data_IF_938454745812
#
_entry.id   IF_938454745812
#
_cell.length_a   1.000
_cell.length_b   1.000
_cell.length_c   1.000
_cell.angle_alpha   90.00
_cell.angle_beta   90.00
_cell.angle_gamma   90.00
#
_symmetry.space_group_name_H-M   'P 1'
#
loop_
_entity.id
_entity.type
_entity.pdbx_description
1 polymer ?
#
# COMPACT_ATOMS: atom_id res chain seq x y z
N UNK A 1 39.47 14.50 37.85
CA UNK A 1 38.93 13.53 36.61
C UNK A 1 37.88 12.33 36.65
N UNK A 2 37.10 12.59 37.11
CA UNK A 2 35.80 12.14 37.44
C UNK A 2 34.55 12.67 37.23
N UNK A 3 34.35 13.74 37.01
CA UNK A 3 33.48 14.56 36.76
C UNK A 3 33.27 14.88 35.27
N UNK A 4 34.61 14.65 34.66
CA UNK A 4 34.13 14.50 32.95
C UNK A 4 33.97 13.50 31.63
N UNK A 5 33.27 12.51 32.74
CA UNK A 5 32.57 11.10 31.76
C UNK A 5 31.05 11.63 31.69
N UNK A 6 30.53 12.12 33.00
CA UNK A 6 29.15 12.15 33.07
C UNK A 6 28.52 13.12 31.91
N UNK A 7 29.75 13.64 31.23
CA UNK A 7 28.78 14.91 30.82
C UNK A 7 29.11 14.39 28.82
N UNK A 8 29.89 13.57 28.41
CA UNK A 8 30.32 12.85 27.68
C UNK A 8 28.76 11.75 26.95
N UNK A 9 28.03 11.11 27.55
CA UNK A 9 26.48 9.97 27.55
C UNK A 9 25.50 10.79 27.34
N UNK A 10 25.43 12.37 27.79
CA UNK A 10 24.15 13.28 27.16
C UNK A 10 24.25 13.92 25.81
N UNK A 11 25.49 13.74 25.48
CA UNK A 11 25.82 14.78 24.00
C UNK A 11 25.66 13.58 22.84
N UNK A 12 25.54 12.35 22.61
CA UNK A 12 25.47 11.33 22.03
C UNK A 12 23.93 11.37 21.41
N UNK A 13 22.95 11.88 21.74
CA UNK A 13 21.33 11.71 21.80
C UNK A 13 20.87 12.94 20.82
N UNK A 14 21.48 13.10 20.02
CA UNK A 14 21.36 14.13 18.52
C UNK A 14 20.71 13.22 18.28
N UNK A 15 19.22 13.68 17.85
CA UNK A 15 18.25 13.37 16.87
C UNK A 15 18.63 13.08 15.70
N UNK A 16 19.12 11.99 15.18
CA UNK A 16 19.49 11.88 13.62
C UNK A 16 17.86 12.07 12.72
N UNK A 17 18.13 13.40 12.10
CA UNK A 17 17.06 14.32 11.26
C UNK A 17 16.52 12.85 10.40
N UNK A 18 15.71 12.00 10.25
CA UNK A 18 15.28 10.87 9.79
C UNK A 18 14.88 11.56 8.78
N UNK A 19 15.80 11.63 7.58
CA UNK A 19 15.57 12.13 6.41
C UNK A 19 14.07 11.37 5.40
N UNK A 20 13.68 10.80 5.81
CA UNK A 20 12.45 10.43 5.23
C UNK A 20 11.04 11.16 5.61
N UNK A 21 9.77 10.61 4.93
CA UNK A 21 8.52 11.11 5.56
C UNK A 21 8.00 10.90 6.11
N UNK A 22 7.39 12.38 7.33
CA UNK A 22 7.02 12.58 8.24
C UNK A 22 5.23 11.60 8.36
N UNK A 23 5.72 10.80 9.72
CA UNK A 23 4.33 10.19 9.99
C UNK A 23 3.03 10.59 9.52
N UNK A 24 2.99 12.05 9.45
CA UNK A 24 1.58 12.87 8.80
C UNK A 24 1.38 12.49 7.54
N UNK A 25 2.84 12.50 6.56
CA UNK A 25 2.56 11.71 5.52
C UNK A 25 2.02 10.94 5.18
N UNK A 26 2.68 9.98 5.97
CA UNK A 26 2.07 8.05 5.45
C UNK A 26 0.45 8.13 6.28
N UNK A 27 -0.13 9.00 6.54
CA UNK A 27 -1.18 8.76 6.83
C UNK A 27 -2.52 9.31 5.54
N UNK A 28 -1.67 10.28 4.83
CA UNK A 28 -2.02 10.97 3.78
C UNK A 28 -2.19 10.23 2.72
N UNK A 29 -1.32 8.92 2.92
CA UNK A 29 -0.36 7.75 2.05
C UNK A 29 -1.61 6.17 2.11
N UNK A 30 -2.94 6.10 2.38
CA UNK A 30 -3.56 4.85 2.49
C UNK A 30 -4.56 4.60 2.14
N UNK A 31 -4.89 3.37 1.96
CA UNK A 31 -5.76 2.96 1.55
C UNK A 31 -7.03 3.36 2.57
N UNK A 32 -7.96 3.96 2.85
CA UNK A 32 -9.23 3.60 3.29
C UNK A 32 -10.21 3.21 2.86
N UNK A 33 -10.11 1.97 3.66
CA UNK A 33 -11.28 0.50 3.03
C UNK A 33 -12.56 1.00 3.38
N UNK A 34 -13.02 0.82 1.86
CA UNK A 34 -14.70 0.62 1.71
C UNK A 34 -15.12 -0.37 1.03
N UNK A 35 -15.16 -1.39 2.29
CA UNK A 35 -15.52 -2.68 1.44
C UNK A 35 -17.22 -2.52 1.18
N UNK A 36 -17.38 -3.72 0.04
CA UNK A 36 -18.66 -3.43 -0.80
C UNK A 36 -19.15 -2.25 -1.63
N UNK A 37 -18.08 -1.39 -1.59
CA UNK A 37 -18.45 -0.30 -2.08
C UNK A 37 -18.36 -0.17 -3.77
N UNK A 38 -19.20 0.54 -4.46
CA UNK A 38 -19.15 0.32 -5.77
C UNK A 38 -17.55 1.41 -7.02
N UNK A 39 -17.30 0.53 -7.54
CA UNK A 39 -16.32 1.20 -8.68
C UNK A 39 -17.23 2.09 -9.41
N UNK A 40 -16.41 2.87 -10.15
CA UNK A 40 -17.38 3.65 -11.12
C UNK A 40 -17.15 2.71 -12.43
N UNK A 41 -18.55 2.35 -12.86
CA UNK A 41 -18.11 1.43 -13.74
C UNK A 41 -18.78 1.99 -15.39
N UNK A 42 -19.19 3.24 -15.15
CA UNK A 42 -18.99 4.15 -16.28
C UNK A 42 -17.70 4.81 -16.97
N UNK A 43 -16.64 4.87 -15.75
CA UNK A 43 -15.49 5.32 -16.00
C UNK A 43 -14.94 5.07 -17.73
N UNK A 44 -14.65 5.92 -18.03
CA UNK A 44 -13.90 5.70 -19.35
C UNK A 44 -12.44 6.20 -19.45
N UNK A 45 -11.70 5.13 -19.72
CA UNK A 45 -10.08 4.73 -20.18
C UNK A 45 -9.77 4.57 -21.15
N UNK A 46 -8.42 4.44 -21.58
CA UNK A 46 -7.64 3.78 -22.22
C UNK A 46 -6.94 2.88 -22.44
N UNK A 47 -7.26 1.56 -23.34
CA UNK A 47 -6.60 0.75 -23.38
C UNK A 47 -5.12 0.87 -24.13
N UNK A 48 -4.37 -0.20 -24.39
CA UNK A 48 -2.65 -0.16 -24.68
C UNK A 48 -2.91 0.13 -26.06
N UNK A 49 -4.15 0.22 -26.84
CA UNK A 49 -3.72 0.81 -28.52
C UNK A 49 -4.42 1.51 -28.46
N UNK A 50 -5.19 2.75 -27.24
CA UNK A 50 -5.37 4.15 -27.24
C UNK A 50 -7.05 4.10 -27.26
N UNK A 51 -7.85 2.88 -27.77
CA UNK A 51 -8.87 2.87 -27.61
C UNK A 51 -9.65 3.03 -26.70
N UNK A 52 -10.75 3.65 -26.18
CA UNK A 52 -12.05 3.99 -24.65
C UNK A 52 -12.62 2.89 -24.47
N UNK A 53 -12.03 2.46 -23.77
CA UNK A 53 -13.31 1.32 -23.06
C UNK A 53 -13.39 1.26 -21.59
N UNK A 54 -14.66 1.45 -21.07
CA UNK A 54 -15.50 1.54 -19.85
C UNK A 54 -14.99 0.32 -18.96
N UNK A 55 -14.54 1.01 -17.85
CA UNK A 55 -14.36 0.02 -16.57
C UNK A 55 -14.89 -1.11 -16.32
N UNK A 56 -16.52 -0.70 -16.22
CA UNK A 56 -17.58 -2.14 -16.45
C UNK A 56 -17.37 -2.96 -17.45
N UNK A 57 -16.97 -2.63 -18.55
CA UNK A 57 -17.42 -3.73 -19.45
C UNK A 57 -15.85 -4.60 -19.84
N UNK A 58 -14.87 -4.04 -18.96
CA UNK A 58 -13.77 -4.76 -18.98
C UNK A 58 -14.26 -5.97 -17.91
N UNK A 59 -14.92 -5.89 -16.77
CA UNK A 59 -14.97 -6.97 -15.25
C UNK A 59 -15.69 -8.18 -16.34
N UNK A 60 -16.72 -7.70 -17.15
CA UNK A 60 -17.17 -8.96 -18.16
C UNK A 60 -17.45 -10.28 -17.31
N UNK A 61 -18.80 -9.79 -16.09
CA UNK A 61 -18.96 -10.32 -14.63
C UNK A 61 -18.66 -11.50 -14.02
N UNK A 62 -17.20 -11.09 -13.65
CA UNK A 62 -15.91 -11.68 -13.04
C UNK A 62 -15.50 -11.27 -12.42
N UNK A 63 -14.82 -11.93 -11.37
CA UNK A 63 -14.27 -11.22 -10.17
C UNK A 63 -13.31 -11.07 -10.70
N UNK A 64 -12.74 -9.75 -10.38
CA UNK A 64 -11.28 -8.89 -10.95
C UNK A 64 -10.59 -8.03 -10.03
N UNK A 65 -9.31 -8.33 -10.12
CA UNK A 65 -8.22 -7.80 -9.55
C UNK A 65 -8.03 -6.36 -10.25
N UNK A 66 -8.07 -5.04 -9.11
CA UNK A 66 -7.91 -3.74 -9.32
C UNK A 66 -6.55 -3.05 -8.70
N UNK A 67 -5.58 -2.82 -9.86
CA UNK A 67 -4.79 -2.37 -9.00
C UNK A 67 -4.18 -0.80 -9.36
N UNK A 68 -3.77 0.12 -8.94
CA UNK A 68 -3.60 1.62 -8.99
C UNK A 68 -2.17 1.90 -8.89
N UNK A 69 -1.58 1.93 -9.93
CA UNK A 69 -0.09 2.47 -10.04
C UNK A 69 0.04 3.23 -10.98
N UNK A 70 1.49 3.66 -11.23
CA UNK A 70 2.28 4.48 -12.24
C UNK A 70 3.18 3.57 -12.80
N UNK A 71 2.68 3.09 -14.22
CA UNK A 71 3.32 2.29 -15.30
C UNK A 71 4.44 2.29 -15.57
N UNK A 72 5.79 3.90 -15.18
CA UNK A 72 7.27 3.70 -15.32
C UNK A 72 7.66 3.82 -14.25
N UNK A 73 7.44 3.45 -13.08
CA UNK A 73 8.20 3.24 -11.85
C UNK A 73 9.30 2.91 -11.14
N UNK A 74 10.23 3.87 -11.66
CA UNK A 74 12.29 3.28 -11.43
C UNK A 74 12.11 2.70 -10.31
N UNK A 75 11.33 2.31 -9.14
CA UNK A 75 11.44 1.64 -7.82
C UNK A 75 10.30 0.30 -7.13
N UNK A 76 9.60 0.72 -6.07
CA UNK A 76 9.59 -0.21 -5.59
C UNK A 76 7.81 -0.99 -6.23
N UNK A 77 7.48 0.38 -6.76
CA UNK A 77 6.01 0.47 -7.30
C UNK A 77 6.06 -1.10 -8.35
N UNK A 78 6.98 -1.52 -9.09
CA UNK A 78 6.39 -2.52 -9.75
C UNK A 78 6.78 -3.69 -9.25
N UNK A 79 7.54 -3.63 -7.49
CA UNK A 79 7.29 -5.04 -6.70
C UNK A 79 6.06 -5.24 -6.40
N UNK A 80 4.84 -4.62 -6.40
CA UNK A 80 3.15 -4.79 -6.07
C UNK A 80 2.72 -6.20 -7.33
N UNK A 81 3.40 -5.09 -8.65
CA UNK A 81 2.67 -5.85 -10.01
C UNK A 81 3.49 -7.19 -10.36
N UNK A 82 4.32 -7.00 -9.87
CA UNK A 82 5.53 -8.70 -10.26
C UNK A 82 4.90 -9.65 -9.20
N UNK A 83 4.63 -9.05 -7.94
CA UNK A 83 4.52 -10.03 -7.03
C UNK A 83 2.95 -10.55 -7.16
N UNK A 84 2.16 -9.45 -7.98
CA UNK A 84 0.79 -9.90 -7.85
C UNK A 84 1.07 -11.12 -9.14
N UNK A 85 1.44 -10.64 -10.00
CA UNK A 85 1.28 -11.60 -11.36
C UNK A 85 2.52 -13.15 -10.73
N UNK A 86 3.30 -12.39 -10.21
CA UNK A 86 3.55 -14.07 -9.55
C UNK A 86 2.79 -15.11 -8.51
N UNK A 87 1.87 -14.51 -8.09
CA UNK A 87 1.10 -15.02 -6.96
C UNK A 87 -0.10 -15.80 -7.91
N UNK A 88 -0.56 -14.99 -8.63
CA UNK A 88 -1.47 -15.38 -9.87
C UNK A 88 -0.91 -16.81 -10.55
N UNK A 89 0.42 -16.52 -11.07
CA UNK A 89 0.53 -18.07 -11.80
C UNK A 89 1.09 -18.95 -10.62
N UNK A 90 1.34 -18.61 -9.64
CA UNK A 90 1.53 -19.80 -8.17
C UNK A 90 0.07 -20.23 -7.80
N UNK A 91 -0.78 -19.64 -8.02
CA UNK A 91 -2.06 -20.09 -7.84
C UNK A 91 -2.94 -20.91 -8.64
N UNK A 92 -2.26 -20.60 -9.48
CA UNK A 92 -2.88 -21.55 -11.16
C UNK A 92 -4.12 -20.73 -11.62
N UNK A 93 -4.62 -18.89 -11.27
CA UNK A 93 -5.26 -18.61 -11.83
C UNK A 93 -5.18 -17.51 -13.10
N UNK A 94 -5.56 -17.98 -14.01
CA UNK A 94 -5.48 -17.27 -15.17
C UNK A 94 -6.74 -16.26 -15.68
N UNK A 95 -6.19 -14.90 -16.18
CA UNK A 95 -6.79 -13.84 -16.33
C UNK A 95 -7.24 -13.83 -18.08
N UNK A 96 -8.64 -13.42 -17.37
CA UNK A 96 -9.85 -13.95 -19.07
C UNK A 96 -10.44 -15.11 -18.69
N UNK A 97 -9.96 -16.04 -17.91
CA UNK A 97 -10.58 -17.45 -17.72
C UNK A 97 -11.48 -17.17 -15.80
N UNK A 98 -10.52 -17.00 -15.16
CA UNK A 98 -11.04 -17.08 -13.51
C UNK A 98 -11.50 -15.42 -13.11
N UNK A 99 -10.46 -14.57 -13.72
CA UNK A 99 -11.08 -13.33 -13.46
C UNK A 99 -10.42 -12.36 -14.51
N UNK A 100 -10.53 -11.11 -13.97
CA UNK A 100 -10.32 -9.74 -14.72
C UNK A 100 -8.95 -9.56 -14.11
N UNK A 101 -8.00 -9.08 -14.84
CA UNK A 101 -6.51 -8.21 -14.37
C UNK A 101 -6.66 -7.03 -15.11
N UNK A 102 -6.81 -6.05 -13.97
CA UNK A 102 -6.87 -4.62 -14.39
C UNK A 102 -5.97 -3.65 -13.73
N UNK A 103 -5.03 -3.18 -14.33
CA UNK A 103 -4.01 -2.00 -14.16
C UNK A 103 -4.27 -1.05 -14.50
N UNK A 104 -4.39 0.24 -13.70
CA UNK A 104 -4.76 1.93 -14.15
C UNK A 104 -3.63 2.47 -13.53
N UNK A 105 -2.73 3.14 -14.39
CA UNK A 105 -2.11 4.36 -14.42
C UNK A 105 -2.37 5.48 -13.20
N UNK A 106 -1.98 5.88 -12.55
CA UNK A 106 -2.11 7.59 -11.38
C UNK A 106 -1.37 8.26 -12.37
N UNK A 107 -0.60 8.17 -13.26
CA UNK A 107 0.09 9.33 -13.61
C UNK A 107 -0.65 9.92 -14.65
N UNK A 108 -1.25 11.05 -14.95
CA UNK A 108 -1.83 11.59 -15.95
C UNK A 108 -0.76 11.81 -17.16
N UNK A 109 0.39 11.51 -17.09
CA UNK A 109 1.53 11.71 -18.24
C UNK A 109 1.48 10.15 -18.99
N UNK A 110 1.41 9.67 -18.43
CA UNK A 110 1.23 7.73 -19.32
C UNK A 110 0.27 8.25 -20.00
N UNK A 111 0.67 7.49 -21.43
CA UNK A 111 -0.53 7.33 -21.91
C UNK A 111 -0.69 5.62 -22.53
N UNK A 112 -1.62 5.31 -23.33
CA UNK A 112 -1.02 4.22 -24.04
C UNK A 112 -0.15 3.01 -24.46
N UNK A 113 0.48 3.85 -25.39
CA UNK A 113 2.32 3.62 -25.23
C UNK A 113 3.15 2.99 -23.70
N UNK A 114 2.58 3.50 -23.23
CA UNK A 114 3.36 3.51 -21.60
C UNK A 114 2.64 1.45 -21.02
N UNK A 115 1.07 2.09 -21.16
CA UNK A 115 0.88 1.28 -20.83
C UNK A 115 0.86 -0.58 -22.08
N UNK A 116 1.27 -0.51 -22.99
CA UNK A 116 1.29 -1.27 -23.88
C UNK A 116 2.79 -1.95 -23.99
N UNK A 117 3.55 -0.96 -23.36
CA UNK A 117 5.20 -1.33 -22.66
C UNK A 117 5.09 -2.23 -21.49
N UNK A 118 4.31 -1.64 -20.30
CA UNK A 118 4.20 -2.22 -19.42
C UNK A 118 3.61 -3.39 -19.17
N UNK A 119 2.55 -3.87 -19.99
CA UNK A 119 1.58 -5.02 -20.42
C UNK A 119 3.03 -6.14 -20.95
N UNK A 120 3.79 -5.56 -21.58
CA UNK A 120 4.92 -6.54 -22.50
C UNK A 120 5.56 -6.73 -21.24
N UNK A 121 6.22 -6.11 -20.05
CA UNK A 121 7.04 -6.66 -19.60
C UNK A 121 6.32 -7.18 -18.27
N UNK A 122 5.24 -7.68 -18.12
CA UNK A 122 4.44 -8.32 -16.57
C UNK A 122 4.06 -9.54 -17.66
N UNK A 123 3.62 -9.81 -18.61
CA UNK A 123 3.67 -10.58 -19.53
C UNK A 123 4.19 -11.59 -20.44
N UNK A 124 4.65 -13.47 -20.24
CA UNK A 124 5.12 -14.01 -21.06
C UNK A 124 4.88 -14.06 -22.51
N UNK A 125 5.61 -13.90 -23.40
CA UNK A 125 5.45 -14.00 -25.22
C UNK A 125 4.26 -15.19 -25.55
N UNK A 126 4.08 -15.86 -24.27
CA UNK A 126 2.93 -17.23 -24.99
C UNK A 126 1.50 -16.94 -24.16
N UNK A 127 2.00 -15.82 -22.99
CA UNK A 127 0.47 -15.86 -22.55
C UNK A 127 -1.30 -15.30 -23.31
N UNK A 128 -1.67 -15.46 -22.64
CA UNK A 128 -3.16 -15.33 -23.32
C UNK A 128 -3.17 -13.75 -23.06
N UNK A 129 -3.31 -12.93 -23.68
CA UNK A 129 -3.34 -11.48 -23.49
C UNK A 129 -4.87 -10.66 -23.08
N UNK A 130 -5.78 -12.07 -22.96
CA UNK A 130 -7.27 -12.26 -22.54
C UNK A 130 -7.09 -11.98 -21.24
N UNK A 131 -8.30 -11.02 -20.57
CA UNK A 131 -8.33 -10.60 -19.22
C UNK A 131 -7.07 -9.58 -18.57
N UNK A 132 -6.17 -9.21 -19.46
CA UNK A 132 -5.05 -8.61 -18.56
C UNK A 132 -5.22 -7.37 -19.57
N UNK A 133 -5.64 -5.97 -18.28
CA UNK A 133 -6.49 -4.51 -18.37
C UNK A 133 -4.71 -3.55 -18.18
N UNK A 134 -4.36 -3.02 -19.12
CA UNK A 134 -3.28 -1.96 -18.68
C UNK A 134 -3.95 -0.65 -19.47
N UNK A 135 -4.95 0.13 -18.27
CA UNK A 135 -4.96 1.74 -18.71
C UNK A 135 -4.86 3.03 -18.50
N UNK A 136 -4.83 4.04 -19.29
CA UNK A 136 -4.32 5.12 -18.48
C UNK A 136 -5.58 5.83 -18.64
N UNK A 137 -5.79 7.08 -18.48
CA UNK A 137 -7.12 7.90 -18.51
C UNK A 137 -6.64 9.57 -17.80
N UNK A 138 -7.44 10.49 -18.32
CA UNK A 138 -7.42 11.68 -17.16
C UNK A 138 -7.54 11.77 -16.05
N UNK A 139 -6.96 12.45 -15.70
CA UNK A 139 -6.83 12.49 -13.87
C UNK A 139 -8.04 12.86 -13.53
N UNK A 140 -8.89 13.52 -14.02
CA UNK A 140 -10.11 13.42 -13.16
C UNK A 140 -11.05 12.01 -12.72
N UNK A 141 -11.08 10.89 -14.24
CA UNK A 141 -11.46 9.74 -14.15
C UNK A 141 -10.47 8.86 -13.13
N UNK A 142 -9.21 8.75 -13.26
CA UNK A 142 -8.39 8.16 -12.44
C UNK A 142 -8.84 8.09 -10.81
N UNK A 143 -8.80 9.64 -10.63
CA UNK A 143 -9.28 10.26 -9.26
C UNK A 143 -10.20 9.62 -8.91
N UNK A 144 -11.58 9.61 -9.48
CA UNK A 144 -12.95 8.89 -9.74
C UNK A 144 -12.77 7.52 -9.01
N UNK A 145 -12.01 6.80 -9.33
CA UNK A 145 -11.85 5.21 -9.09
C UNK A 145 -10.79 5.41 -7.78
N UNK A 146 -9.84 6.23 -8.36
CA UNK A 146 -8.98 6.28 -6.66
C UNK A 146 -10.06 6.64 -5.49
N UNK A 147 -11.14 7.12 -5.62
CA UNK A 147 -11.55 7.77 -4.46
C UNK A 147 -12.36 6.59 -4.00
N UNK A 148 -12.90 5.86 -4.83
CA UNK A 148 -14.15 4.98 -4.70
C UNK A 148 -13.04 3.40 -4.26
N UNK A 149 -11.89 3.17 -4.47
CA UNK A 149 -11.78 2.51 -3.73
C UNK A 149 -10.44 2.78 -2.45
N UNK A 150 -10.74 4.45 -2.33
CA UNK A 150 -9.74 4.37 -1.29
C UNK A 150 -8.38 4.69 -1.19
N UNK A 151 -7.97 4.76 -2.29
CA UNK A 151 -6.11 4.27 -2.44
C UNK A 151 -5.89 6.19 -2.76
N UNK A 152 -5.01 6.70 -1.61
CA UNK A 152 -4.82 7.95 -1.75
C UNK A 152 -3.61 8.24 -1.79
N UNK A 153 -2.96 9.27 -2.79
CA UNK A 153 -1.66 9.05 -3.58
C UNK A 153 -1.85 10.66 -3.98
N UNK A 154 -0.69 11.11 -4.37
CA UNK A 154 0.01 12.50 -4.17
C UNK A 154 1.14 12.23 -4.92
N UNK A 155 1.31 13.33 -6.22
CA UNK A 155 2.38 13.95 -6.64
C UNK A 155 3.88 14.51 -5.31
N UNK A 156 5.30 13.65 -5.47
CA UNK A 156 6.20 14.52 -4.72
C UNK A 156 7.29 15.46 -5.15
N UNK A 157 7.05 16.26 -5.53
CA UNK A 157 7.81 17.39 -6.31
C UNK A 157 9.35 17.21 -5.67
N UNK A 158 9.37 16.84 -4.51
CA UNK A 158 11.15 16.55 -4.28
C UNK A 158 11.78 15.41 -4.75
N UNK A 159 11.12 14.27 -4.98
CA UNK A 159 11.75 13.02 -5.58
C UNK A 159 10.87 13.11 -7.28
N UNK A 160 10.25 13.47 -7.85
CA UNK A 160 9.45 13.78 -9.09
C UNK A 160 8.51 12.61 -9.16
N UNK A 161 8.26 12.00 -7.83
CA UNK A 161 7.23 10.59 -8.20
C UNK A 161 6.38 10.83 -7.34
N UNK A 162 5.09 9.58 -7.98
CA UNK A 162 4.21 9.65 -7.01
C UNK A 162 4.28 8.77 -5.97
N UNK A 163 4.01 9.44 -4.49
CA UNK A 163 3.57 8.50 -3.60
C UNK A 163 2.46 8.10 -3.29
N UNK A 164 2.26 6.50 -3.21
CA UNK A 164 0.81 5.91 -3.38
C UNK A 164 1.22 4.67 -1.94
N UNK A 165 0.18 4.32 -1.85
CA UNK A 165 0.02 2.90 -0.59
C UNK A 165 0.43 1.67 -1.68
N UNK A 166 0.89 0.91 -1.04
CA UNK A 166 1.54 -0.60 -1.53
C UNK A 166 0.04 -1.52 -1.65
N UNK A 167 -0.30 -1.97 -2.37
CA UNK A 167 -1.60 -3.17 -1.98
C UNK A 167 -2.47 -3.15 -3.78
N UNK A 168 -3.52 -4.29 -3.74
CA UNK A 168 -4.58 -3.80 -4.89
C UNK A 168 -5.75 -4.14 -4.10
N UNK A 169 -7.04 -3.80 -4.56
CA UNK A 169 -8.35 -4.47 -4.56
C UNK A 169 -8.71 -5.76 -5.06
N UNK A 170 -9.74 -6.49 -4.80
CA UNK A 170 -10.29 -7.65 -5.59
C UNK A 170 -11.86 -7.18 -5.64
N UNK A 171 -12.37 -7.38 -6.47
CA UNK A 171 -13.76 -6.81 -6.95
C UNK A 171 -14.64 -7.93 -6.98
N UNK A 172 -15.91 -7.84 -6.75
CA UNK A 172 -17.27 -8.99 -7.08
C UNK A 172 -17.06 -8.93 -8.69
N UNK A 173 -17.67 -9.74 -9.13
CA UNK A 173 -18.21 -9.28 -10.88
C UNK A 173 -19.16 -8.71 -11.04
N UNK A 174 -20.05 -7.61 -10.08
CA UNK A 174 -20.42 -6.71 -10.34
C UNK A 174 -19.89 -4.91 -9.83
N UNK A 175 -18.66 -5.42 -9.56
CA UNK A 175 -17.53 -4.20 -9.31
C UNK A 175 -17.59 -3.70 -8.36
N UNK A 176 -18.12 -4.35 -7.24
CA UNK A 176 -18.29 -3.67 -5.60
C UNK A 176 -16.82 -4.32 -4.78
N UNK A 177 -16.12 -4.04 -4.07
CA UNK A 177 -14.82 -4.43 -3.52
C UNK A 177 -15.52 -5.41 -2.55
N UNK A 178 -14.58 -6.37 -2.91
CA UNK A 178 -14.39 -7.72 -1.95
C UNK A 178 -13.79 -7.77 -1.18
N UNK A 179 -12.67 -7.45 -1.40
CA UNK A 179 -11.42 -7.72 -0.38
C UNK A 179 -10.57 -6.40 -0.49
N UNK A 180 -9.42 -5.94 0.25
CA UNK A 180 -8.26 -5.53 0.22
C UNK A 180 -6.86 -6.37 0.35
N UNK A 181 -5.92 -6.53 -0.95
CA UNK A 181 -4.99 -7.03 -0.34
C UNK A 181 -3.54 -5.80 -0.09
N UNK A 182 -3.18 -5.95 1.07
CA UNK A 182 -2.33 -4.56 1.15
C UNK A 182 -0.79 -5.31 1.45
N UNK A 183 -0.05 -4.34 0.91
CA UNK A 183 1.29 -4.47 0.99
C UNK A 183 2.02 -5.36 0.09
N UNK A 184 2.93 -5.56 0.09
CA UNK A 184 3.82 -6.17 -1.37
C UNK A 184 3.86 -7.79 -1.30
N UNK A 185 3.50 -8.63 -0.14
CA UNK A 185 3.68 -9.97 -0.01
C UNK A 185 2.14 -10.72 0.37
N UNK A 186 1.56 -11.13 0.05
CA UNK A 186 0.18 -11.93 -0.23
C UNK A 186 -0.11 -13.32 -0.12
N UNK A 187 1.25 -13.61 -0.99
CA UNK A 187 0.92 -15.19 -1.38
C UNK A 187 -0.02 -15.92 -2.18
N UNK A 188 -0.45 -16.75 -3.02
CA UNK A 188 -1.32 -17.51 -4.22
C UNK A 188 -2.51 -18.00 -3.30
N UNK A 189 -1.85 -18.57 -2.11
CA UNK A 189 -3.37 -19.09 -1.55
C UNK A 189 -4.14 -17.61 -0.91
N UNK A 190 -3.81 -16.94 -0.82
CA UNK A 190 -4.58 -15.52 0.31
C UNK A 190 -4.97 -14.96 -1.33
N UNK A 191 -4.49 -14.79 -2.39
CA UNK A 191 -4.55 -14.07 -3.38
C UNK A 191 -5.79 -15.40 -4.10
N UNK A 192 -5.84 -16.54 -4.35
CA UNK A 192 -7.00 -17.14 -4.70
C UNK A 192 -8.12 -17.36 -4.16
N UNK A 193 -8.14 -17.28 -2.58
CA UNK A 193 -9.14 -17.02 -1.63
C UNK A 193 -10.01 -16.08 -1.94
N UNK A 194 -9.02 -14.60 -1.97
CA UNK A 194 -10.01 -13.58 -2.14
C UNK A 194 -11.06 -13.32 -3.48
N UNK A 195 -10.29 -14.07 -4.49
CA UNK A 195 -10.50 -14.53 -5.97
C UNK A 195 -12.19 -15.27 -5.60
N UNK A 196 -11.93 -16.38 -5.35
CA UNK A 196 -13.01 -17.22 -5.27
C UNK A 196 -14.30 -16.59 -4.05
N UNK A 197 -14.21 -16.00 -2.97
CA UNK A 197 -14.92 -14.77 -2.19
C UNK A 197 -15.31 -14.00 -3.26
N UNK A 198 -14.53 -13.48 -3.76
CA UNK A 198 -15.10 -12.01 -4.94
C UNK A 198 -16.19 -13.23 -5.46
N UNK A 199 -16.32 -13.86 -6.59
CA UNK A 199 -16.76 -14.64 -7.43
C UNK A 199 -18.05 -15.39 -6.79
N UNK A 200 -18.49 -14.99 -5.70
CA UNK A 200 -19.25 -15.54 -4.95
C UNK A 200 -20.21 -14.44 -4.35
N UNK A 201 -19.73 -12.99 -4.73
CA UNK A 201 -20.23 -11.86 -4.58
C UNK A 201 -20.28 -11.76 -2.74
N UNK A 202 -18.90 -12.26 -2.44
CA UNK A 202 -18.56 -11.68 -0.62
C UNK A 202 -17.53 -10.41 -0.74
N UNK A 203 -17.98 -9.69 0.38
CA UNK A 203 -17.55 -8.72 1.00
C UNK A 203 -17.08 -9.10 2.48
N UNK A 204 -15.54 -9.33 2.37
CA UNK A 204 -15.10 -9.00 3.57
C UNK A 204 -15.13 -7.75 4.44
N UNK A 205 -15.49 -8.25 5.72
CA UNK A 205 -15.22 -6.69 6.43
C UNK A 205 -14.49 -6.29 6.71
N UNK A 206 -13.84 -4.80 6.66
CA UNK A 206 -12.76 -4.08 6.99
C UNK A 206 -11.50 -4.63 8.21
N UNK A 207 -10.14 -5.08 7.45
CA UNK A 207 -9.30 -5.66 8.42
C UNK A 207 -9.26 -5.01 9.99
N UNK A 208 -9.57 -5.73 10.87
CA UNK A 208 -9.40 -5.30 12.23
C UNK A 208 -8.69 -4.12 12.74
N UNK A 209 -8.70 -2.97 13.20
CA UNK A 209 -7.73 -1.56 13.40
C UNK A 209 -6.52 -2.55 13.91
N UNK A 210 -6.63 -3.31 15.08
CA UNK A 210 -5.44 -3.94 16.23
C UNK A 210 -4.53 -4.77 15.15
N UNK A 211 -5.06 -5.66 14.36
CA UNK A 211 -4.15 -6.35 13.36
C UNK A 211 -3.27 -5.57 12.54
N UNK A 212 -3.94 -4.33 12.14
CA UNK A 212 -3.21 -3.08 11.42
C UNK A 212 -2.52 -2.52 11.94
N UNK A 213 -2.42 -2.58 13.23
CA UNK A 213 -1.33 -1.63 13.96
C UNK A 213 -0.07 -2.53 14.19
N UNK A 214 -0.45 -3.84 13.95
CA UNK A 214 0.89 -5.17 14.11
C UNK A 214 1.56 -4.92 12.87
N UNK A 215 0.97 -4.41 11.96
CA UNK A 215 2.16 -4.52 10.46
C UNK A 215 2.37 -2.84 10.61
N UNK A 216 2.12 -2.29 10.99
CA UNK A 216 2.20 -0.84 11.27
C UNK A 216 1.61 0.23 9.89
N UNK A 217 0.51 -0.37 9.62
CA UNK A 217 -0.62 0.39 9.12
C UNK A 217 -1.71 0.71 9.66
N UNK A 218 -1.53 1.93 9.56
CA UNK A 218 -3.28 2.77 10.62
C UNK A 218 -4.02 3.28 8.88
N UNK A 219 -5.44 2.69 9.27
CA UNK A 219 -6.58 2.96 8.63
C UNK A 219 -7.11 4.29 8.71
N UNK A 220 -6.78 5.05 9.69
CA UNK A 220 -7.31 6.07 10.08
C UNK A 220 -6.76 7.02 10.52
N UNK A 221 -4.87 7.37 9.97
CA UNK A 221 -4.58 8.77 10.39
C UNK A 221 -3.28 8.78 11.09
N UNK A 222 -2.40 7.27 10.50
CA UNK A 222 -0.59 7.23 10.71
C UNK A 222 -0.36 8.20 12.65
N UNK A 223 -1.54 9.00 13.13
CA UNK A 223 -1.60 9.10 14.14
C UNK A 223 -1.31 8.17 15.96
N UNK A 224 -2.32 6.89 15.93
CA UNK A 224 -2.05 6.39 16.75
C UNK A 224 -0.99 5.60 17.16
N UNK A 225 -0.41 5.20 15.97
CA UNK A 225 0.95 4.48 16.12
C UNK A 225 2.17 5.54 16.64
N UNK A 226 2.10 6.64 16.04
CA UNK A 226 2.80 7.59 16.24
C UNK A 226 2.68 8.22 17.48
N UNK A 227 1.60 8.27 18.57
CA UNK A 227 1.29 8.61 19.32
C UNK A 227 1.61 7.21 20.40
N UNK A 228 1.33 6.40 20.31
CA UNK A 228 1.72 4.91 20.66
C UNK A 228 3.40 4.71 20.65
N UNK A 229 4.00 4.81 19.66
CA UNK A 229 5.58 4.85 19.78
C UNK A 229 6.23 6.09 20.70
N UNK A 230 5.66 7.42 20.21
CA UNK A 230 6.01 8.08 21.43
C UNK A 230 5.89 8.08 22.50
N UNK A 231 4.47 7.74 23.16
CA UNK A 231 4.44 7.38 24.02
C UNK A 231 5.40 6.28 25.34
N UNK A 232 5.41 5.10 24.08
CA UNK A 232 6.19 4.28 24.19
C UNK A 232 8.04 4.49 25.08
N UNK A 233 8.08 5.76 23.93
CA UNK A 233 9.46 6.11 23.98
C UNK A 233 9.65 6.79 25.05
N UNK A 234 9.27 7.53 25.91
CA UNK A 234 8.64 8.54 26.92
C UNK A 234 8.53 7.35 27.81
N UNK A 235 7.91 6.42 28.24
CA UNK A 235 8.34 5.41 29.07
C UNK A 235 9.31 4.68 29.18
N UNK A 236 10.33 4.68 27.71
CA UNK A 236 11.23 3.97 28.58
C UNK A 236 12.37 4.72 28.74
N UNK A 237 12.36 6.07 28.77
CA UNK A 237 13.14 6.91 29.07
C UNK A 237 13.33 7.33 30.35
N UNK A 238 11.91 7.69 30.77
CA UNK A 238 11.54 7.22 32.24
C UNK A 238 12.50 6.27 33.09
N UNK A 239 12.09 5.06 32.77
CA UNK A 239 12.26 3.77 33.10
C UNK A 239 14.09 4.18 33.33
N UNK A 240 14.69 4.27 32.11
CA UNK A 240 16.39 4.20 32.00
C UNK A 240 16.94 5.57 33.17
N UNK A 241 15.96 6.71 33.20
CA UNK A 241 16.42 7.49 34.15
C UNK A 241 16.09 6.97 35.82
N UNK A 242 14.90 6.36 35.95
CA UNK A 242 14.51 5.89 37.48
C UNK A 242 15.80 4.75 37.27
N UNK A 243 16.13 4.10 36.64
CA UNK A 243 17.28 2.67 37.05
C UNK A 243 18.46 3.35 37.34
N UNK A 244 18.84 4.63 36.49
CA UNK A 244 19.76 5.83 36.74
C UNK A 244 19.88 6.33 38.00
N UNK A 245 19.13 6.77 38.21
CA UNK A 245 18.70 7.38 39.62
C UNK A 245 18.97 6.69 40.89
N UNK A 246 18.41 5.36 40.72
CA UNK A 246 18.47 4.35 41.87
C UNK A 246 19.77 3.85 41.69
N UNK A 247 20.51 3.41 41.11
CA UNK A 247 21.71 2.81 40.91
C UNK A 247 23.21 3.95 41.48
N UNK A 248 23.19 5.14 40.77
CA UNK A 248 23.67 6.44 41.52
C UNK A 248 23.41 6.72 42.81
N UNK A 249 21.89 6.49 43.49
CA UNK A 249 21.71 6.80 45.23
C UNK A 249 22.27 5.63 45.63
N UNK A 250 21.87 4.45 45.15
CA UNK A 250 22.90 3.33 46.01
C UNK A 250 24.63 3.25 46.07
N UNK A 251 24.83 3.89 44.92
CA UNK A 251 26.19 3.69 45.15
C UNK A 251 26.81 5.35 45.91
N UNK A 252 25.97 5.99 46.16
CA UNK A 252 26.04 7.06 47.12
C UNK A 252 25.92 6.60 48.65
N UNK A 253 24.86 6.21 48.48
CA UNK A 253 25.24 5.26 50.61
C UNK A 253 26.08 4.41 50.32
N UNK A 254 26.72 3.34 49.55
CA UNK A 254 27.61 2.84 49.70
C UNK A 254 28.98 3.52 50.34
N UNK A 255 28.84 4.32 49.60
CA UNK A 255 30.22 5.71 49.60
C UNK A 255 30.22 6.44 50.84
N UNK A 256 29.07 6.15 51.60
CA UNK A 256 29.02 6.91 52.77
C UNK A 256 28.64 5.90 54.17
N UNK A 257 29.20 4.86 54.02
CA UNK A 257 29.31 4.09 55.15
C UNK A 257 30.97 3.69 55.13
#
# INVERSE_FOLDING_TARGET
MRAALAGVLLAAAAPAAATGLQPAQFGALAFRQHPGAQVPLDAVLRDESGRPVRLGSLLAGKPSVLVLEYLHCPNLCGLVLAGLVRDLKMAGLQPGRDLQFVAVSIDPKEGPADAAKARAGYLDADADPAGWHFLTGPAPTVHRIADAVGFRYRFDKAIGQFAHPAGFVVLTPDGRISRYLLGFEHGPAALKAAVAEAGRDQVEPPAHPLLLLCFGYDPQQGTIAYTAMQALRVAAFAAVAAIAHYVLSALRRERAR
#
